data_IF_687155598726
#
_entry.id   IF_687155598726
#
_cell.length_a   1.000
_cell.length_b   1.000
_cell.length_c   1.000
_cell.angle_alpha   90.00
_cell.angle_beta   90.00
_cell.angle_gamma   90.00
#
_symmetry.space_group_name_H-M   'P 1'
#
loop_
_entity.id
_entity.type
_entity.pdbx_description
1 polymer ?
#
# COMPACT_ATOMS: atom_id res chain seq x y z
N UNK A 1 -10.62 14.19 2.33
CA UNK A 1 -10.13 12.59 1.83
C UNK A 1 -9.99 12.58 0.63
N UNK A 2 -10.88 13.12 -0.68
CA UNK A 2 -10.71 13.33 -1.63
C UNK A 2 -9.50 13.65 -2.82
N UNK A 3 -9.11 14.65 -1.97
CA UNK A 3 -7.51 14.57 -2.63
C UNK A 3 -6.73 13.99 -2.42
N UNK A 4 -6.68 13.66 -0.91
CA UNK A 4 -5.62 12.22 -1.09
C UNK A 4 -5.52 11.32 -1.53
N UNK A 5 -6.71 10.83 -2.17
CA UNK A 5 -7.22 9.60 -2.84
C UNK A 5 -6.85 9.42 -4.39
N UNK A 6 -6.81 10.83 -4.55
CA UNK A 6 -6.45 11.83 -5.94
C UNK A 6 -5.00 11.60 -6.51
N UNK A 7 -4.08 11.81 -5.52
CA UNK A 7 -2.52 12.05 -5.29
C UNK A 7 -2.42 12.76 -6.62
N UNK A 8 -3.03 14.20 -6.58
CA UNK A 8 -2.56 15.14 -7.98
C UNK A 8 -1.44 15.84 -7.89
N UNK A 9 -0.31 14.90 -8.43
CA UNK A 9 1.36 15.31 -9.20
C UNK A 9 0.82 15.82 -10.41
N UNK A 10 1.57 17.24 -10.78
CA UNK A 10 1.46 17.95 -11.86
C UNK A 10 2.01 16.98 -13.05
N UNK A 11 1.50 16.80 -14.24
CA UNK A 11 1.90 15.92 -15.17
C UNK A 11 3.34 16.55 -15.64
N UNK A 12 3.44 17.74 -15.54
CA UNK A 12 4.64 18.73 -16.08
C UNK A 12 6.06 18.40 -15.59
N UNK A 13 5.77 18.30 -14.37
CA UNK A 13 6.35 17.81 -12.84
C UNK A 13 7.17 16.58 -12.71
N UNK A 14 5.95 15.72 -13.63
CA UNK A 14 6.53 14.21 -13.86
C UNK A 14 7.37 13.71 -15.30
N UNK A 15 6.90 14.34 -16.01
CA UNK A 15 7.60 14.76 -17.38
C UNK A 15 9.59 15.08 -17.30
N UNK A 16 9.33 16.65 -16.53
CA UNK A 16 10.28 16.85 -16.09
C UNK A 16 11.63 16.24 -15.68
N UNK A 17 11.13 15.62 -14.21
CA UNK A 17 11.44 14.59 -13.42
C UNK A 17 12.26 13.14 -14.62
N UNK A 18 11.22 12.69 -15.42
CA UNK A 18 11.50 11.48 -16.36
C UNK A 18 12.78 11.78 -16.98
N UNK A 19 13.03 13.00 -17.29
CA UNK A 19 13.93 13.61 -18.39
C UNK A 19 15.15 13.99 -17.19
N UNK A 20 15.08 14.27 -15.95
CA UNK A 20 16.50 14.63 -15.61
C UNK A 20 17.67 14.22 -16.17
N UNK A 21 18.68 15.09 -15.96
CA UNK A 21 19.71 14.38 -16.09
C UNK A 21 20.49 13.22 -14.85
N UNK A 22 19.85 13.56 -13.99
CA UNK A 22 20.58 12.43 -13.02
C UNK A 22 19.92 11.28 -12.89
N UNK A 23 20.54 10.21 -13.40
CA UNK A 23 20.12 8.60 -13.74
C UNK A 23 19.24 7.98 -13.02
N UNK A 24 19.58 8.58 -11.50
CA UNK A 24 18.64 8.12 -10.47
C UNK A 24 17.16 8.65 -10.28
N UNK A 25 16.87 10.18 -10.95
CA UNK A 25 15.72 10.70 -11.06
C UNK A 25 14.59 10.16 -11.91
N UNK A 26 15.87 10.22 -13.09
CA UNK A 26 15.09 9.80 -14.24
C UNK A 26 14.32 8.29 -14.26
N UNK A 27 15.49 7.27 -13.49
CA UNK A 27 14.79 6.06 -13.24
C UNK A 27 13.69 5.84 -11.92
N UNK A 28 14.36 6.55 -11.40
CA UNK A 28 12.85 6.59 -9.99
C UNK A 28 11.38 6.63 -10.81
N UNK A 29 10.96 7.71 -11.45
CA UNK A 29 9.59 8.41 -12.23
C UNK A 29 9.67 7.65 -13.68
N UNK A 30 10.42 6.57 -13.77
CA UNK A 30 9.89 5.77 -14.90
C UNK A 30 8.30 5.13 -14.56
N UNK A 31 7.64 4.87 -15.43
CA UNK A 31 6.26 3.97 -15.09
C UNK A 31 7.12 2.94 -14.51
N UNK A 32 6.65 1.74 -13.33
CA UNK A 32 6.66 0.75 -13.63
C UNK A 32 6.29 -0.17 -14.24
N UNK A 33 6.90 -0.55 -15.66
CA UNK A 33 6.34 -1.67 -16.73
C UNK A 33 5.41 -2.40 -16.33
N UNK A 34 5.65 -3.04 -15.09
CA UNK A 34 4.92 -4.23 -14.70
C UNK A 34 4.47 -3.91 -12.88
N UNK A 35 4.17 -3.15 -12.63
CA UNK A 35 3.21 -2.64 -11.40
C UNK A 35 1.47 -2.37 -11.94
N UNK A 36 0.76 -3.04 -11.52
CA UNK A 36 -0.49 -3.37 -11.35
C UNK A 36 -1.36 -3.39 -12.42
N UNK A 37 -1.08 -4.34 -13.68
CA UNK A 37 -1.99 -4.51 -14.41
C UNK A 37 -1.47 -6.28 -14.73
N UNK A 38 -0.90 -6.83 -14.11
CA UNK A 38 -0.91 -8.22 -15.13
C UNK A 38 -0.58 -9.21 -13.35
N UNK A 39 -1.84 -9.18 -12.44
CA UNK A 39 -1.83 -10.65 -12.36
C UNK A 39 -3.52 -10.62 -11.97
N UNK A 40 -4.61 -11.43 -12.42
CA UNK A 40 -5.79 -11.70 -12.77
C UNK A 40 -6.15 -11.27 -14.05
N UNK A 41 -6.29 -11.27 -15.24
CA UNK A 41 -6.67 -11.43 -16.17
C UNK A 41 -6.87 -13.24 -16.85
N UNK A 42 -7.84 -13.23 -16.83
CA UNK A 42 -8.20 -14.90 -17.09
C UNK A 42 -7.30 -14.96 -18.84
N UNK A 43 -6.70 -16.13 -19.02
CA UNK A 43 -6.21 -16.24 -20.43
C UNK A 43 -7.06 -16.21 -21.37
N UNK A 44 -7.83 -15.57 -22.80
CA UNK A 44 -7.84 -15.43 -23.35
C UNK A 44 -8.63 -14.17 -23.78
N UNK A 45 -8.41 -13.85 -24.85
CA UNK A 45 -9.21 -12.24 -26.09
C UNK A 45 -8.00 -10.99 -25.63
N UNK A 46 -7.32 -11.05 -26.68
CA UNK A 46 -6.60 -9.41 -26.91
C UNK A 46 -7.50 -8.94 -27.59
N UNK A 47 -8.16 -7.81 -26.63
CA UNK A 47 -8.64 -7.16 -27.57
C UNK A 47 -8.30 -5.31 -27.06
N UNK A 48 -7.89 -4.82 -28.45
CA UNK A 48 -7.15 -3.34 -27.87
C UNK A 48 -8.54 -2.39 -28.24
N UNK A 49 -8.97 -1.96 -26.89
CA UNK A 49 -10.07 -1.18 -26.66
C UNK A 49 -9.49 -0.54 -25.62
N UNK A 50 -9.35 1.16 -26.50
CA UNK A 50 -8.92 2.29 -25.47
C UNK A 50 -10.01 2.37 -24.26
N UNK A 51 -9.69 1.72 -23.57
CA UNK A 51 -10.66 1.75 -22.21
C UNK A 51 -10.09 3.06 -21.42
N UNK A 52 -10.77 3.98 -21.72
CA UNK A 52 -10.64 5.18 -20.75
C UNK A 52 -9.75 4.73 -19.57
N UNK A 53 -9.02 5.39 -19.43
CA UNK A 53 -8.13 4.84 -17.90
C UNK A 53 -9.39 5.15 -17.23
N UNK A 54 -9.77 4.05 -16.20
CA UNK A 54 -11.04 4.42 -15.21
C UNK A 54 -9.85 5.18 -14.23
N UNK A 55 -10.40 6.28 -13.42
CA UNK A 55 -8.84 6.41 -12.81
C UNK A 55 -9.15 6.06 -11.47
N UNK A 56 -7.87 5.49 -10.94
CA UNK A 56 -7.33 4.46 -10.31
C UNK A 56 -6.63 5.36 -9.23
N UNK A 57 -7.27 5.22 -8.07
CA UNK A 57 -6.80 6.15 -6.77
C UNK A 57 -6.38 5.26 -6.04
N UNK A 58 -5.57 5.97 -4.88
CA UNK A 58 -4.25 5.46 -4.36
C UNK A 58 -5.81 4.49 -3.54
N UNK A 59 -6.44 4.53 -2.90
CA UNK A 59 -7.58 3.43 -2.02
C UNK A 59 -7.04 2.02 -3.18
N UNK A 60 -7.51 2.22 -4.25
CA UNK A 60 -7.37 0.98 -5.35
C UNK A 60 -6.71 0.25 -5.23
N UNK A 61 -4.98 0.73 -5.38
CA UNK A 61 -4.00 0.40 -5.58
C UNK A 61 -3.60 -0.26 -3.93
N UNK A 62 -4.29 0.57 -2.73
CA UNK A 62 -4.66 0.08 -1.72
C UNK A 62 -4.92 -1.69 -1.21
N UNK A 63 -5.98 -1.80 -1.71
CA UNK A 63 -7.14 -2.35 -2.14
C UNK A 63 -6.43 -3.57 -2.92
N UNK A 64 -5.93 -3.37 -3.93
CA UNK A 64 -5.04 -4.70 -4.79
C UNK A 64 -3.93 -5.14 -4.00
N UNK A 65 -2.89 -3.93 -3.20
CA UNK A 65 -2.03 -4.87 -2.11
C UNK A 65 -2.29 -5.46 -1.37
N UNK A 66 -3.38 -5.08 -0.67
CA UNK A 66 -3.91 -5.29 0.47
C UNK A 66 -4.48 -7.25 0.21
N UNK A 67 -5.29 -6.95 -1.06
CA UNK A 67 -5.76 -8.07 -1.27
C UNK A 67 -4.96 -9.56 -1.39
N UNK A 68 -3.60 -8.98 -2.00
CA UNK A 68 -2.59 -9.76 -2.88
C UNK A 68 -2.07 -10.28 -1.03
N UNK A 69 -2.02 -9.80 -0.26
CA UNK A 69 -0.68 -9.38 0.99
C UNK A 69 -2.00 -11.07 1.90
N UNK A 70 -3.26 -10.72 2.00
CA UNK A 70 -4.51 -11.51 2.33
C UNK A 70 -4.37 -12.63 1.49
N UNK A 71 -4.31 -13.16 0.48
CA UNK A 71 -4.02 -14.73 0.00
C UNK A 71 -2.81 -15.18 0.52
N UNK A 72 -1.52 -14.04 0.61
CA UNK A 72 -0.28 -14.94 0.89
C UNK A 72 -0.85 -15.50 2.00
N UNK A 73 -1.20 -14.39 3.24
CA UNK A 73 -1.52 -14.77 4.16
C UNK A 73 -1.82 -16.17 4.66
N UNK A 74 -3.35 -16.28 4.24
CA UNK A 74 -4.11 -17.76 4.01
C UNK A 74 -3.68 -18.41 3.51
N UNK A 75 -2.30 -18.46 2.79
CA UNK A 75 -1.79 -20.25 2.18
C UNK A 75 -0.40 -20.42 2.89
N UNK A 76 -0.49 -19.55 4.49
CA UNK A 76 0.87 -19.82 5.27
C UNK A 76 0.30 -20.45 5.95
N UNK A 77 1.35 -21.17 7.10
CA UNK A 77 0.48 -20.90 8.36
C UNK A 77 1.14 -20.17 9.33
N UNK A 78 0.44 -19.72 10.62
CA UNK A 78 0.52 -18.54 11.14
C UNK A 78 0.89 -18.65 12.14
N UNK A 79 2.17 -18.10 12.61
CA UNK A 79 2.48 -17.73 13.90
C UNK A 79 2.03 -16.33 14.33
N UNK A 80 1.57 -16.33 16.02
CA UNK A 80 1.11 -14.82 16.23
C UNK A 80 2.12 -14.33 17.26
N UNK A 81 2.39 -13.21 17.81
CA UNK A 81 2.96 -12.46 18.35
C UNK A 81 2.34 -10.92 18.45
N UNK A 82 1.58 -11.08 19.78
CA UNK A 82 1.08 -9.93 20.19
C UNK A 82 1.54 -9.24 21.39
N UNK A 83 1.99 -7.58 20.58
CA UNK A 83 2.81 -6.70 21.14
C UNK A 83 1.91 -6.21 21.93
N UNK A 84 2.10 -6.09 23.61
CA UNK A 84 1.51 -5.26 24.20
C UNK A 84 2.30 -3.85 24.82
N UNK A 85 1.14 -2.61 24.88
CA UNK A 85 2.14 -1.26 24.97
C UNK A 85 1.96 -1.45 26.67
N UNK A 86 3.16 -1.22 27.17
CA UNK A 86 3.23 -1.35 28.91
C UNK A 86 2.49 0.17 29.79
N UNK A 87 2.64 1.38 28.86
CA UNK A 87 2.54 2.87 29.46
C UNK A 87 2.11 3.55 28.10
N UNK A 88 1.43 4.80 28.78
CA UNK A 88 1.28 5.82 27.52
C UNK A 88 2.60 7.11 27.71
N UNK A 89 3.44 6.99 28.95
CA UNK A 89 4.17 7.90 29.14
C UNK A 89 5.76 7.69 28.27
N UNK A 90 5.16 6.47 27.81
CA UNK A 90 7.06 6.02 26.72
C UNK A 90 7.67 5.76 28.06
N UNK A 91 7.53 5.94 29.18
CA UNK A 91 8.74 5.44 29.88
C UNK A 91 9.47 3.88 30.20
N UNK A 92 10.45 3.83 30.26
CA UNK A 92 11.14 2.36 30.42
C UNK A 92 10.57 1.64 31.60
N UNK A 93 10.56 0.51 31.78
CA UNK A 93 10.50 -0.28 32.89
C UNK A 93 9.20 0.13 33.75
N UNK A 94 8.19 1.29 33.48
CA UNK A 94 6.86 1.62 33.84
C UNK A 94 5.92 0.51 33.34
N UNK A 95 5.01 -0.01 34.30
CA UNK A 95 3.68 -1.25 34.08
C UNK A 95 2.64 -0.69 33.87
N UNK A 96 1.78 0.03 33.49
CA UNK A 96 0.27 0.31 33.64
C UNK A 96 -1.19 -0.71 33.40
N UNK A 97 -1.57 -1.17 34.68
CA UNK A 97 -1.99 -2.71 34.48
C UNK A 97 -3.52 -1.78 33.56
N UNK A 98 -3.64 -0.73 33.72
CA UNK A 98 -5.52 -0.39 33.32
C UNK A 98 -5.06 -0.10 31.55
N UNK A 99 -3.89 0.59 31.27
CA UNK A 99 -3.36 0.37 30.08
C UNK A 99 -3.42 -1.00 29.41
N UNK A 100 -2.27 -2.16 29.51
CA UNK A 100 -2.28 -3.12 29.65
C UNK A 100 -4.08 -3.68 29.26
N UNK A 101 -5.01 -4.00 30.02
CA UNK A 101 -6.19 -4.90 30.60
C UNK A 101 -6.93 -4.26 29.24
N UNK A 102 -7.09 -2.58 29.10
CA UNK A 102 -8.11 -2.48 28.42
C UNK A 102 -7.39 -2.86 26.71
N UNK A 103 -6.19 -3.16 26.32
CA UNK A 103 -5.73 -3.77 24.95
C UNK A 103 -6.13 -5.12 25.23
N UNK A 104 -5.72 -6.05 26.48
CA UNK A 104 -6.25 -7.10 26.39
C UNK A 104 -7.68 -7.69 25.94
N UNK A 105 -8.68 -6.61 26.48
CA UNK A 105 -10.19 -6.89 26.09
C UNK A 105 -10.51 -6.34 24.64
N UNK A 106 -9.85 -5.97 24.25
CA UNK A 106 -9.90 -4.74 23.02
C UNK A 106 -9.89 -5.80 21.90
N UNK A 107 -8.33 -6.51 22.43
CA UNK A 107 -7.99 -7.05 21.14
C UNK A 107 -8.24 -8.76 21.10
N UNK A 108 -9.12 -9.33 20.60
CA UNK A 108 -9.76 -10.39 20.33
C UNK A 108 -10.11 -10.33 18.41
#
# INVERSE_FOLDING_TARGET
>A
FLSKNKDPVSHDIIILLQRSSNAFIARLMQKPVNAAEAVVTTPGVATNKFRSSKFSGVVDHFQLSLRRLITTLEASELHFVRCIKPNDAKAADHWDRQVAARQLRSSG
#
